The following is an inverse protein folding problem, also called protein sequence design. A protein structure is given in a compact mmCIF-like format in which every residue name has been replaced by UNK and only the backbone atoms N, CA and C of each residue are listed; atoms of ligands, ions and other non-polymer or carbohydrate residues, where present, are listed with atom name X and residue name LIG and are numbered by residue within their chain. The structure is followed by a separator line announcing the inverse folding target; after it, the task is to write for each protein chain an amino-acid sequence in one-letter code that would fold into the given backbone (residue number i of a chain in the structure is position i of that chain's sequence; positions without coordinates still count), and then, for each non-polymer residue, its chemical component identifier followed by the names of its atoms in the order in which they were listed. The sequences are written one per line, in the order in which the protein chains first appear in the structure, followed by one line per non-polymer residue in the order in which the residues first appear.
data_IF_206091456346
#
_entry.id   IF_206091456346
#
_cell.length_a   1.000
_cell.length_b   1.000
_cell.length_c   1.000
_cell.angle_alpha   90.00
_cell.angle_beta   90.00
_cell.angle_gamma   90.00
#
_symmetry.space_group_name_H-M   'P 1'
#
loop_
_entity.id
_entity.type
_entity.pdbx_description
1 polymer ?
#
# COMPACT_ATOMS: atom_id res chain seq x y z
N UNK A 1 -35.45 0.83 -46.48
CA UNK A 1 -35.62 1.36 -44.80
C UNK A 1 -35.71 0.34 -44.31
N UNK A 2 -35.58 -0.58 -43.70
CA UNK A 2 -35.47 -1.10 -42.94
C UNK A 2 -33.97 -1.97 -42.50
N UNK A 3 -33.09 -1.74 -43.36
CA UNK A 3 -31.82 -2.05 -43.96
C UNK A 3 -30.85 -0.87 -42.77
N UNK A 4 -31.23 0.14 -43.00
CA UNK A 4 -30.42 1.27 -42.75
C UNK A 4 -31.10 1.16 -41.19
N UNK A 5 -32.02 1.14 -40.68
CA UNK A 5 -32.88 1.10 -39.06
C UNK A 5 -31.63 -0.11 -38.35
N UNK A 6 -31.32 -0.97 -39.00
CA UNK A 6 -31.00 -2.60 -38.79
C UNK A 6 -29.64 -1.97 -38.12
N UNK A 7 -28.95 -1.47 -39.11
CA UNK A 7 -27.62 -0.77 -39.55
C UNK A 7 -27.37 0.10 -38.64
N UNK A 8 -28.30 1.19 -37.89
CA UNK A 8 -28.22 2.00 -36.88
C UNK A 8 -28.03 1.09 -35.30
N UNK A 9 -28.74 0.30 -35.47
CA UNK A 9 -29.21 -0.44 -34.25
C UNK A 9 -27.54 -1.40 -34.04
N UNK A 10 -27.17 -1.99 -35.05
CA UNK A 10 -25.64 -2.48 -34.31
C UNK A 10 -24.96 -1.55 -34.42
N UNK A 11 -24.80 -0.16 -34.60
CA UNK A 11 -23.63 0.49 -34.53
C UNK A 11 -24.15 0.97 -33.42
N UNK A 12 -24.82 1.46 -32.57
CA UNK A 12 -25.02 1.60 -31.35
C UNK A 12 -24.44 0.63 -30.42
N UNK A 13 -24.99 -0.46 -30.90
CA UNK A 13 -24.83 -1.97 -29.87
C UNK A 13 -23.14 -1.82 -30.08
N UNK A 14 -22.53 -1.80 -30.83
CA UNK A 14 -21.10 -1.58 -30.80
C UNK A 14 -20.33 -0.28 -30.56
N UNK A 15 -21.12 0.65 -30.13
CA UNK A 15 -20.71 1.65 -29.72
C UNK A 15 -20.87 1.44 -28.00
N UNK A 16 -21.52 0.59 -27.51
CA UNK A 16 -22.10 0.72 -26.16
C UNK A 16 -21.09 -0.67 -25.36
N UNK A 17 -21.07 -1.82 -26.10
CA UNK A 17 -19.94 -2.67 -25.82
C UNK A 17 -18.67 -1.79 -25.78
N UNK A 18 -18.33 -0.78 -26.51
CA UNK A 18 -16.33 -0.50 -26.38
C UNK A 18 -16.94 0.45 -25.66
N UNK A 19 -17.97 0.92 -25.34
CA UNK A 19 -18.21 2.20 -23.94
C UNK A 19 -17.73 1.14 -23.00
N UNK A 20 -18.65 -0.24 -22.88
CA UNK A 20 -18.66 -0.59 -21.66
C UNK A 20 -17.30 -1.33 -21.45
N UNK A 21 -16.46 -1.93 -22.52
CA UNK A 21 -15.22 -2.57 -22.38
C UNK A 21 -14.15 -1.13 -21.81
N UNK A 22 -14.61 -0.25 -22.45
CA UNK A 22 -13.29 0.92 -21.75
C UNK A 22 -13.55 1.66 -20.44
N UNK A 23 -15.20 1.20 -19.67
CA UNK A 23 -14.97 1.45 -18.41
C UNK A 23 -14.40 0.04 -17.50
N UNK A 24 -14.52 -0.70 -17.89
CA UNK A 24 -14.50 -2.15 -17.47
C UNK A 24 -12.61 -1.85 -17.15
N UNK A 25 -12.36 -1.92 -18.22
CA UNK A 25 -10.37 -1.45 -18.33
C UNK A 25 -9.88 -0.49 -17.04
N UNK A 26 -10.86 1.09 -17.48
CA UNK A 26 -10.90 1.58 -16.46
C UNK A 26 -10.55 1.59 -15.15
N UNK A 27 -11.70 0.75 -14.78
CA UNK A 27 -12.14 0.36 -13.34
C UNK A 27 -11.13 -0.42 -12.77
N UNK A 28 -10.51 -1.73 -13.82
CA UNK A 28 -9.40 -2.38 -13.62
C UNK A 28 -7.97 -1.86 -13.14
N UNK A 29 -7.97 -0.44 -13.73
CA UNK A 29 -6.65 0.09 -13.56
C UNK A 29 -6.84 1.15 -12.86
N UNK A 30 -7.81 1.05 -12.31
CA UNK A 30 -7.72 2.02 -10.85
C UNK A 30 -8.20 1.17 -9.85
N UNK A 31 -8.33 0.14 -9.84
CA UNK A 31 -8.39 -0.95 -8.74
C UNK A 31 -6.43 -1.62 -8.94
N UNK A 32 -6.28 -1.30 -9.55
CA UNK A 32 -4.75 -1.80 -9.51
C UNK A 32 -3.78 -0.96 -8.91
N UNK A 33 -4.13 0.64 -9.27
CA UNK A 33 -3.31 1.66 -8.53
C UNK A 33 -3.94 1.69 -7.28
N UNK A 34 -5.21 1.38 -6.73
CA UNK A 34 -5.57 1.68 -5.71
C UNK A 34 -4.66 0.58 -4.55
N UNK A 35 -4.69 -0.47 -5.20
CA UNK A 35 -4.02 -1.83 -4.65
C UNK A 35 -2.67 -1.44 -4.30
N UNK A 36 -1.87 -0.83 -5.29
CA UNK A 36 -0.34 -0.46 -5.40
C UNK A 36 0.22 1.03 -4.34
N UNK A 37 -1.08 1.60 -4.20
CA UNK A 37 -0.64 2.49 -2.92
C UNK A 37 -0.59 2.07 -1.53
N UNK A 38 -1.76 1.09 -1.53
CA UNK A 38 -2.43 0.32 -0.54
C UNK A 38 -1.04 -0.15 -0.06
N UNK A 39 -0.73 -1.25 -0.99
CA UNK A 39 0.82 -1.80 -0.63
C UNK A 39 1.82 -1.38 -0.21
N UNK A 40 2.29 0.37 -0.91
CA UNK A 40 3.29 0.77 -0.88
C UNK A 40 3.04 1.84 0.66
N UNK A 41 2.03 1.89 1.19
CA UNK A 41 1.33 2.41 2.70
C UNK A 41 1.71 1.08 3.63
N UNK A 42 1.19 0.09 3.23
CA UNK A 42 1.70 -0.88 4.16
C UNK A 42 3.30 -1.65 4.44
N UNK A 43 3.90 -1.30 3.09
CA UNK A 43 5.29 -1.67 3.90
C UNK A 43 5.94 -0.47 4.24
N UNK A 44 5.72 0.69 4.14
CA UNK A 44 6.36 1.87 5.07
C UNK A 44 5.83 1.60 6.68
N UNK A 45 4.52 1.43 6.52
CA UNK A 45 4.21 1.13 8.26
C UNK A 45 4.77 0.36 8.77
N UNK A 46 5.01 -0.94 8.04
CA UNK A 46 6.14 -2.04 8.30
C UNK A 46 7.29 -1.54 8.78
N UNK A 47 7.81 -0.47 8.09
CA UNK A 47 9.26 -0.50 7.93
C UNK A 47 9.62 0.79 8.96
N UNK A 48 8.49 1.59 9.56
CA UNK A 48 8.30 2.76 10.39
C UNK A 48 8.52 1.60 11.83
N UNK A 49 7.27 0.79 11.76
CA UNK A 49 7.35 -0.22 12.89
C UNK A 49 8.66 -0.89 13.44
N UNK A 50 9.43 -1.15 12.05
CA UNK A 50 10.55 -1.98 12.59
C UNK A 50 11.62 -1.09 13.00
N UNK A 51 11.88 0.47 12.30
CA UNK A 51 12.67 1.25 12.82
C UNK A 51 12.73 1.48 14.15
N UNK A 52 11.17 1.94 14.50
CA UNK A 52 10.64 2.24 16.20
C UNK A 52 11.26 0.93 17.10
N UNK A 53 11.29 -0.11 16.69
CA UNK A 53 11.24 -1.46 17.54
C UNK A 53 12.42 -1.54 17.72
N UNK A 54 13.65 -0.93 16.46
CA UNK A 54 15.28 -1.07 16.63
C UNK A 54 15.73 -0.02 17.70
N UNK A 55 14.74 1.33 17.57
CA UNK A 55 15.10 2.58 18.06
C UNK A 55 15.06 2.14 19.81
N UNK A 56 13.68 1.77 20.09
CA UNK A 56 13.59 1.27 21.57
C UNK A 56 14.00 0.49 22.09
N UNK A 57 14.61 -1.28 21.12
CA UNK A 57 15.80 -2.16 21.74
C UNK A 57 17.14 -1.25 21.98
N UNK A 58 17.61 -0.26 20.95
CA UNK A 58 18.76 0.32 21.28
C UNK A 58 18.92 0.99 22.82
N UNK A 59 17.71 1.51 23.08
CA UNK A 59 17.44 2.86 24.24
C UNK A 59 17.51 1.90 24.95
N UNK A 60 16.86 0.79 25.53
CA UNK A 60 17.04 -0.27 26.75
C UNK A 60 18.44 -0.60 27.05
N UNK A 61 18.93 -1.27 25.58
CA UNK A 61 20.53 -1.58 25.45
C UNK A 61 21.22 -1.30 26.50
N UNK A 62 21.25 0.46 26.36
CA UNK A 62 21.82 1.43 26.71
C UNK A 62 21.95 1.65 27.87
N UNK A 63 20.60 1.71 28.18
CA UNK A 63 19.85 1.97 29.81
C UNK A 63 20.35 0.77 30.72
N UNK A 64 20.53 -0.62 30.51
CA UNK A 64 20.74 -1.66 30.62
C UNK A 64 22.35 -1.54 31.15
N UNK A 65 22.69 -0.99 30.08
CA UNK A 65 24.57 -1.20 30.20
C UNK A 65 25.37 0.10 31.26
N UNK A 66 24.11 1.41 30.69
CA UNK A 66 24.62 2.62 31.94
C UNK A 66 24.12 1.53 33.39
N UNK A 67 23.37 1.33 33.87
CA UNK A 67 22.53 0.50 35.11
C UNK A 67 23.80 -0.29 35.65
N UNK A 68 24.29 -0.99 34.38
CA UNK A 68 25.45 -1.85 34.87
C UNK A 68 26.47 -1.27 35.21
N UNK A 69 26.80 -0.33 35.11
CA UNK A 69 28.17 0.73 34.77
C UNK A 69 27.88 1.26 36.40
N UNK A 70 26.67 1.68 36.37
CA UNK A 70 26.56 2.58 37.85
C UNK A 70 26.98 1.41 39.12
N UNK A 71 26.04 0.14 39.01
CA UNK A 71 26.53 -0.87 39.90
C UNK A 71 27.88 -0.86 40.11
N UNK A 72 28.40 -1.51 38.61
CA UNK A 72 30.00 -1.38 39.11
C UNK A 72 30.60 -0.62 39.44
N UNK A 73 30.55 0.66 39.61
CA UNK A 73 31.05 1.75 39.86
C UNK A 73 30.65 1.83 41.66
N UNK A 74 29.59 1.51 42.02
CA UNK A 74 28.68 1.94 43.80
C UNK A 74 29.53 0.79 44.34
N UNK A 75 29.83 -0.48 43.98
CA UNK A 75 30.71 -1.56 44.74
C UNK A 75 31.84 -1.03 45.45
N UNK A 76 31.58 -1.72 46.86
CA UNK A 76 32.54 -1.49 47.58
C UNK A 76 34.03 -2.10 47.27
N UNK A 77 35.11 -1.40 46.49
CA UNK A 77 35.85 -2.28 46.47
C UNK A 77 36.66 -3.59 47.72
#
# INVERSE_FOLDING_TARGET
METATEHRSLLVLNIDRARARAEASFKKQERAREGAQAWKEYEAEGRATLEKTARLRALRLAREAADKAAVSEKKPS
#
